data_IF_630901258057
#
_entry.id   IF_630901258057
#
_cell.length_a   1.000
_cell.length_b   1.000
_cell.length_c   1.000
_cell.angle_alpha   90.00
_cell.angle_beta   90.00
_cell.angle_gamma   90.00
#
_symmetry.space_group_name_H-M   'P 1'
#
loop_
_entity.id
_entity.type
_entity.pdbx_description
1 polymer ?
#
# COMPACT_ATOMS: atom_id res chain seq x y z
N UNK A 1 -24.21 15.73 -24.87
CA UNK A 1 -24.81 15.05 -23.54
C UNK A 1 -24.21 13.97 -23.70
N UNK A 2 -23.76 13.12 -22.57
CA UNK A 2 -23.21 12.03 -22.03
C UNK A 2 -23.85 10.93 -22.08
N UNK A 3 -24.50 9.88 -23.45
CA UNK A 3 -25.26 8.77 -22.84
C UNK A 3 -25.26 8.19 -21.79
N UNK A 4 -26.57 7.72 -21.20
CA UNK A 4 -25.91 6.56 -20.07
C UNK A 4 -25.75 5.41 -20.93
N UNK A 5 -24.67 4.63 -19.85
CA UNK A 5 -23.96 3.52 -20.39
C UNK A 5 -25.22 2.57 -20.28
N UNK A 6 -25.98 1.72 -21.24
CA UNK A 6 -26.97 0.34 -21.17
C UNK A 6 -26.70 -0.33 -20.04
N UNK A 7 -27.49 -0.67 -18.90
CA UNK A 7 -27.74 -1.78 -18.35
C UNK A 7 -27.52 -3.40 -19.08
N UNK A 8 -26.46 -3.86 -18.90
CA UNK A 8 -26.32 -5.23 -19.68
C UNK A 8 -26.32 -6.57 -18.70
N UNK A 9 -27.63 -7.58 -18.99
CA UNK A 9 -27.80 -8.49 -17.90
C UNK A 9 -26.54 -9.41 -18.58
N UNK A 10 -26.18 -10.46 -17.36
CA UNK A 10 -25.52 -11.43 -17.75
C UNK A 10 -25.90 -12.49 -17.40
N UNK A 11 -26.37 -13.61 -17.84
CA UNK A 11 -27.21 -14.88 -17.44
C UNK A 11 -26.17 -15.71 -16.46
N UNK A 12 -26.20 -16.32 -15.49
CA UNK A 12 -25.55 -16.57 -14.10
C UNK A 12 -26.26 -18.33 -14.37
N UNK A 13 -25.66 -19.39 -14.71
CA UNK A 13 -25.94 -20.61 -14.23
C UNK A 13 -26.00 -21.24 -13.05
N UNK A 14 -25.28 -20.88 -12.35
CA UNK A 14 -24.96 -21.92 -10.80
C UNK A 14 -25.14 -21.10 -9.90
N UNK A 15 -23.56 -20.45 -9.97
CA UNK A 15 -22.78 -19.45 -9.03
C UNK A 15 -21.86 -18.30 -9.67
N UNK A 16 -22.38 -16.99 -8.19
CA UNK A 16 -21.20 -16.22 -8.73
C UNK A 16 -19.98 -15.72 -7.49
N UNK A 17 -19.36 -15.49 -7.76
CA UNK A 17 -18.03 -15.80 -6.89
C UNK A 17 -17.33 -14.04 -6.59
N UNK A 18 -17.65 -13.34 -6.31
CA UNK A 18 -16.92 -12.17 -6.06
C UNK A 18 -16.02 -11.49 -5.34
N UNK A 19 -14.74 -11.50 -6.55
CA UNK A 19 -13.62 -11.36 -6.11
C UNK A 19 -13.24 -9.84 -6.14
N UNK A 20 -14.09 -8.73 -5.29
CA UNK A 20 -13.77 -7.43 -5.94
C UNK A 20 -12.76 -6.66 -4.72
N UNK A 21 -12.05 -7.50 -3.66
CA UNK A 21 -11.11 -6.87 -2.65
C UNK A 21 -11.66 -5.84 -2.14
N UNK A 22 -11.28 -4.41 -1.82
CA UNK A 22 -11.83 -3.28 -0.91
C UNK A 22 -12.86 -2.68 -1.50
N UNK A 23 -13.33 -3.13 -3.08
CA UNK A 23 -14.74 -2.70 -3.28
C UNK A 23 -15.99 -3.43 -3.05
N UNK A 24 -15.98 -5.24 -1.91
CA UNK A 24 -16.41 -5.90 -1.86
C UNK A 24 -17.40 -4.69 -0.92
N UNK A 25 -17.51 -4.10 0.09
CA UNK A 25 -18.38 -3.55 0.50
C UNK A 25 -19.27 -2.86 -0.45
N UNK A 26 -18.95 -2.54 -2.01
CA UNK A 26 -20.33 -1.83 -2.51
C UNK A 26 -21.72 -2.90 -2.74
N UNK A 27 -21.12 -4.13 -2.34
CA UNK A 27 -22.03 -4.87 -2.73
C UNK A 27 -23.18 -5.07 -1.60
N UNK A 28 -22.86 -4.41 -1.18
CA UNK A 28 -24.03 -3.87 0.23
C UNK A 28 -25.45 -3.04 -1.29
N UNK A 29 -24.37 -1.97 -1.74
CA UNK A 29 -25.95 -1.60 -2.38
C UNK A 29 -27.04 -2.11 -3.35
N UNK A 30 -26.32 -3.76 -3.55
CA UNK A 30 -27.05 -4.33 -4.41
C UNK A 30 -28.00 -5.22 -3.56
N UNK A 31 -28.24 -4.93 -2.38
CA UNK A 31 -29.00 -5.65 -1.38
C UNK A 31 -28.36 -6.87 -0.33
N UNK A 32 -27.00 -7.16 -0.69
CA UNK A 32 -26.36 -8.48 -0.09
C UNK A 32 -25.55 -8.14 0.89
N UNK A 33 -25.95 -8.89 1.86
CA UNK A 33 -25.11 -8.89 3.52
C UNK A 33 -23.96 -9.68 3.21
N UNK A 34 -22.76 -8.24 3.36
CA UNK A 34 -21.76 -8.51 3.06
C UNK A 34 -20.81 -7.82 4.42
N UNK A 35 -19.61 -8.36 5.11
CA UNK A 35 -19.19 -7.62 6.20
C UNK A 35 -18.55 -6.23 5.38
N UNK A 36 -18.38 -5.25 6.74
CA UNK A 36 -17.93 -3.93 5.99
C UNK A 36 -16.17 -4.07 5.70
N UNK A 37 -16.02 -4.51 4.61
CA UNK A 37 -14.48 -3.96 3.97
C UNK A 37 -14.11 -2.75 4.20
N UNK A 38 -13.17 -2.68 4.12
CA UNK A 38 -12.03 -1.48 4.65
C UNK A 38 -11.00 -1.31 3.70
N UNK A 39 -10.32 -0.90 2.49
CA UNK A 39 -9.51 -0.82 1.70
C UNK A 39 -8.38 0.47 2.82
N UNK A 40 -6.97 0.13 3.24
CA UNK A 40 -6.53 0.81 3.69
C UNK A 40 -5.34 1.29 2.58
N UNK A 41 -4.43 2.59 2.50
CA UNK A 41 -4.02 3.21 1.44
C UNK A 41 -2.51 2.90 2.06
N UNK A 42 -1.68 1.56 1.54
CA UNK A 42 -0.11 2.10 2.12
C UNK A 42 0.62 2.65 0.67
N UNK A 43 1.75 3.02 0.97
CA UNK A 43 2.95 3.29 0.13
C UNK A 43 3.99 2.09 0.29
N UNK A 44 4.51 1.48 -0.83
CA UNK A 44 5.56 0.73 -1.41
C UNK A 44 6.82 0.77 -2.04
N UNK A 45 7.92 1.08 -1.92
CA UNK A 45 8.75 1.32 -2.56
C UNK A 45 9.82 0.35 -2.76
N UNK A 46 10.12 0.04 -4.37
CA UNK A 46 11.60 -0.97 -5.00
C UNK A 46 12.63 -0.26 -4.35
N UNK A 47 13.84 -0.90 -3.87
CA UNK A 47 15.12 -0.83 -3.37
C UNK A 47 16.05 -1.50 -4.16
N UNK A 48 17.26 -1.18 -4.78
CA UNK A 48 18.34 -1.43 -5.52
C UNK A 48 18.95 -1.47 -4.43
N UNK A 49 19.93 -2.59 -3.27
CA UNK A 49 20.72 -2.44 -2.79
C UNK A 49 22.32 -2.42 -3.65
N UNK A 50 23.20 -1.75 -3.18
CA UNK A 50 24.12 -1.29 -4.32
C UNK A 50 25.20 -2.62 -3.46
N UNK A 51 26.31 -2.67 -4.32
CA UNK A 51 27.28 -3.55 -4.16
C UNK A 51 28.31 -3.53 -2.72
N UNK A 52 28.17 -2.17 -2.32
CA UNK A 52 28.82 -1.56 -1.21
C UNK A 52 28.21 -1.97 -0.23
N UNK A 53 26.47 -2.15 0.01
CA UNK A 53 25.64 -2.98 0.75
C UNK A 53 26.01 -4.41 1.87
N UNK A 54 27.25 -4.91 0.68
CA UNK A 54 27.49 -6.41 0.92
C UNK A 54 25.68 -7.63 0.52
N UNK A 55 25.18 -7.15 -0.19
CA UNK A 55 23.86 -7.89 -0.42
C UNK A 55 22.85 -7.77 0.42
N UNK A 56 21.20 -8.32 0.22
CA UNK A 56 20.25 -8.32 0.83
C UNK A 56 19.89 -9.69 1.55
N UNK A 57 20.24 -9.70 3.18
CA UNK A 57 19.25 -10.99 3.32
C UNK A 57 18.52 -11.50 3.37
N UNK A 58 18.26 -12.51 3.05
CA UNK A 58 16.68 -13.02 2.09
C UNK A 58 15.90 -13.55 3.62
N UNK A 59 16.05 -12.69 4.74
CA UNK A 59 15.22 -12.23 5.80
C UNK A 59 13.99 -11.08 5.76
N UNK A 60 12.71 -11.29 5.91
CA UNK A 60 11.93 -10.04 6.39
C UNK A 60 12.06 -9.36 7.64
N UNK A 61 12.06 -8.42 7.41
CA UNK A 61 12.38 -7.21 8.61
C UNK A 61 11.14 -6.65 9.53
N UNK A 62 10.69 -6.16 9.93
CA UNK A 62 9.54 -5.46 10.48
C UNK A 62 10.27 -4.28 11.43
N UNK A 63 10.23 -3.30 10.99
CA UNK A 63 10.85 -1.96 11.90
C UNK A 63 9.66 -0.83 12.39
N UNK A 64 9.51 -0.71 13.76
CA UNK A 64 8.78 -0.06 14.18
C UNK A 64 10.00 1.27 14.55
N UNK A 65 9.25 2.69 13.56
CA UNK A 65 9.78 3.39 14.70
C UNK A 65 8.54 4.46 14.91
N UNK A 66 9.06 5.72 16.14
CA UNK A 66 8.07 6.38 16.48
C UNK A 66 7.58 7.28 15.43
N UNK A 67 6.68 7.55 14.76
CA UNK A 67 6.00 8.17 14.08
C UNK A 67 5.72 9.55 14.69
N UNK A 68 5.61 10.77 13.69
CA UNK A 68 5.89 11.93 14.26
C UNK A 68 4.37 12.29 15.15
N UNK A 69 3.45 11.74 14.92
CA UNK A 69 2.12 11.61 15.94
C UNK A 69 2.02 10.68 16.85
N UNK A 70 3.15 10.42 17.83
CA UNK A 70 3.51 9.36 18.53
C UNK A 70 2.72 8.05 18.19
N UNK A 71 2.05 7.51 16.58
CA UNK A 71 1.60 6.54 16.34
C UNK A 71 3.29 5.53 15.88
N UNK A 72 3.36 4.58 15.87
CA UNK A 72 4.14 3.34 15.25
C UNK A 72 4.16 3.51 13.87
N UNK A 73 4.96 4.19 13.22
CA UNK A 73 5.22 3.59 11.69
C UNK A 73 6.12 2.33 11.39
N UNK A 74 5.21 1.32 11.52
CA UNK A 74 5.58 -0.21 11.04
C UNK A 74 6.29 0.09 9.44
N UNK A 75 7.42 -0.24 9.47
CA UNK A 75 8.22 -0.56 7.81
C UNK A 75 8.00 -1.95 7.93
N UNK A 76 7.75 -2.65 6.94
CA UNK A 76 7.68 -3.67 6.07
C UNK A 76 8.95 -4.14 4.79
N UNK A 77 10.11 -4.92 5.51
CA UNK A 77 10.85 -5.23 4.80
C UNK A 77 10.74 -6.62 3.85
N UNK A 78 10.81 -6.62 2.61
CA UNK A 78 10.98 -8.04 1.85
C UNK A 78 11.62 -7.81 1.28
N UNK A 79 12.86 -8.68 1.07
CA UNK A 79 14.07 -9.07 -0.05
C UNK A 79 13.18 -9.89 -0.97
N UNK A 80 13.47 -10.11 -2.31
CA UNK A 80 13.27 -10.55 -3.01
C UNK A 80 14.34 -11.13 -3.88
N UNK A 81 13.80 -12.48 -4.68
CA UNK A 81 15.01 -13.43 -5.24
C UNK A 81 15.84 -12.48 -6.41
N UNK A 82 15.27 -11.08 -7.13
CA UNK A 82 16.43 -10.43 -8.03
C UNK A 82 17.53 -9.34 -6.97
N UNK A 83 17.51 -9.62 -5.84
CA UNK A 83 18.37 -8.94 -4.80
C UNK A 83 17.67 -7.53 -4.51
N UNK A 84 16.47 -7.01 -5.03
CA UNK A 84 15.68 -5.88 -4.69
C UNK A 84 14.94 -6.56 -3.88
N UNK A 85 14.77 -5.23 -2.85
CA UNK A 85 14.20 -4.88 -1.69
C UNK A 85 12.58 -4.42 -1.84
N UNK A 86 11.67 -5.42 -1.59
CA UNK A 86 9.93 -4.04 -1.56
C UNK A 86 10.09 -3.70 -0.01
N UNK A 87 10.00 -2.24 0.01
CA UNK A 87 9.51 -1.80 1.51
C UNK A 87 8.16 -1.25 1.23
N UNK A 88 7.32 -1.59 2.67
CA UNK A 88 6.15 -1.31 2.37
C UNK A 88 6.00 -0.09 4.07
N UNK A 89 5.22 0.66 3.93
CA UNK A 89 4.84 1.58 5.02
C UNK A 89 3.73 1.84 4.96
N UNK A 90 2.80 2.47 5.83
CA UNK A 90 1.79 2.60 6.11
C UNK A 90 1.91 4.18 5.91
N UNK A 91 1.11 4.65 5.01
CA UNK A 91 0.97 6.63 5.25
C UNK A 91 0.04 6.86 6.38
N UNK A 92 0.75 7.68 7.48
CA UNK A 92 0.32 8.72 8.09
C UNK A 92 -0.24 9.33 7.28
N UNK A 93 -1.26 10.01 7.39
CA UNK A 93 -1.83 11.34 6.54
C UNK A 93 -0.68 12.76 7.50
N UNK A 94 0.56 12.40 7.07
CA UNK A 94 1.11 13.49 7.51
C UNK A 94 0.88 15.02 6.48
N UNK A 95 0.90 16.07 7.60
CA UNK A 95 0.34 17.61 7.11
C UNK A 95 1.96 17.35 6.85
N UNK A 96 2.53 18.09 5.60
CA UNK A 96 3.87 18.12 4.91
C UNK A 96 4.35 18.92 6.35
N UNK A 97 5.45 18.50 6.67
CA UNK A 97 6.11 19.76 7.62
C UNK A 97 7.03 20.56 6.33
N UNK A 98 7.19 21.34 6.32
CA UNK A 98 7.46 22.24 5.40
C UNK A 98 8.90 22.48 5.87
N UNK A 99 10.19 21.33 6.08
CA UNK A 99 11.17 21.75 6.44
C UNK A 99 11.67 22.93 5.51
N UNK A 100 12.47 24.11 5.52
CA UNK A 100 13.54 24.84 4.56
C UNK A 100 14.12 24.01 4.39
N UNK A 101 14.91 23.64 3.07
CA UNK A 101 15.94 22.74 3.43
C UNK A 101 17.31 22.78 4.04
N UNK A 102 17.08 22.18 4.78
CA UNK A 102 18.69 22.12 5.66
C UNK A 102 19.73 21.96 4.97
N UNK A 103 21.00 23.46 4.66
CA UNK A 103 22.10 23.47 3.89
C UNK A 103 22.54 22.18 4.81
N UNK A 104 22.94 21.13 3.88
CA UNK A 104 24.28 20.75 3.55
C UNK A 104 25.93 20.86 3.67
N UNK A 105 26.11 21.04 5.43
CA UNK A 105 27.30 21.89 5.62
C UNK A 105 28.54 20.56 5.18
N UNK A 106 29.61 21.31 3.94
CA UNK A 106 30.26 20.40 3.45
C UNK A 106 31.43 19.61 4.18
N UNK A 107 31.75 18.82 3.72
CA UNK A 107 32.33 17.68 4.27
C UNK A 107 33.85 17.77 4.09
N UNK A 108 34.51 18.05 5.52
CA UNK A 108 36.06 18.32 6.06
C UNK A 108 36.78 16.67 5.34
#
# INVERSE_FOLDING_TARGET
GKSKPSKKTLPVKSLVCFCMGPWTSELRQWGLHVPRIIGMKSHGLVLQPTAKSGGCPQKVAYLESPGISAEYSILEVYPRPDGSVFVNGKAERMKAVRTPATKVLPSR
#
